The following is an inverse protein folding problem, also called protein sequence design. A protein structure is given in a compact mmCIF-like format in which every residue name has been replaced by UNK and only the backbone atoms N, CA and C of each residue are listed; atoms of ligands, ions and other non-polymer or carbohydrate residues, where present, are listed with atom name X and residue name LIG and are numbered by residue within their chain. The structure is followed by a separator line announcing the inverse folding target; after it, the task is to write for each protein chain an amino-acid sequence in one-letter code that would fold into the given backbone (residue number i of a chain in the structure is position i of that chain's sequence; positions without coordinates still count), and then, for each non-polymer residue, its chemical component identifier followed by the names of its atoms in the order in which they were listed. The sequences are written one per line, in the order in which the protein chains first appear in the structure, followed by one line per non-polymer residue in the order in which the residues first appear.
data_IF_293379793680
#
_entry.id   IF_293379793680
#
_cell.length_a   1.000
_cell.length_b   1.000
_cell.length_c   1.000
_cell.angle_alpha   90.00
_cell.angle_beta   90.00
_cell.angle_gamma   90.00
#
_symmetry.space_group_name_H-M   'P 1'
#
loop_
_entity.id
_entity.type
_entity.pdbx_description
1 polymer ?
#
# COMPACT_ATOMS: atom_id res chain seq x y z
N UNK A 1 23.44 18.70 31.13
CA UNK A 1 22.44 18.68 30.29
C UNK A 1 20.87 18.18 30.12
N UNK A 2 19.99 17.95 31.00
CA UNK A 2 19.06 17.49 31.11
C UNK A 2 18.92 16.94 29.89
N UNK A 3 18.75 16.28 29.45
CA UNK A 3 18.64 14.77 28.39
C UNK A 3 16.85 15.20 28.49
N UNK A 4 16.06 15.48 27.47
CA UNK A 4 15.03 15.36 27.31
C UNK A 4 14.18 14.33 27.49
N UNK A 5 13.62 14.03 28.28
CA UNK A 5 12.73 12.60 28.29
C UNK A 5 11.40 12.46 27.05
N UNK A 6 11.77 11.56 26.19
CA UNK A 6 10.69 11.69 25.50
C UNK A 6 9.73 10.41 25.81
N UNK A 7 8.59 10.06 25.39
CA UNK A 7 7.31 9.31 25.92
C UNK A 7 6.21 8.84 24.17
N UNK A 8 6.79 7.28 24.55
CA UNK A 8 5.88 6.28 23.51
C UNK A 8 4.39 5.33 23.70
N UNK A 9 3.50 5.84 23.08
CA UNK A 9 2.66 4.38 23.08
C UNK A 9 2.51 3.93 21.81
N UNK A 10 2.75 2.52 21.95
CA UNK A 10 2.33 1.83 20.43
C UNK A 10 0.96 1.05 20.68
N UNK A 11 -0.17 0.93 20.03
CA UNK A 11 -1.21 -0.32 20.39
C UNK A 11 -1.57 -0.72 18.77
N UNK A 12 -0.57 -1.47 18.05
CA UNK A 12 -0.78 -1.97 16.83
C UNK A 12 -0.64 -3.37 16.64
N UNK A 13 -1.19 -4.19 16.45
CA UNK A 13 -1.62 -5.39 16.48
C UNK A 13 -0.72 -6.43 15.60
N UNK A 14 0.45 -5.71 14.70
CA UNK A 14 1.28 -6.21 13.70
C UNK A 14 2.50 -5.37 14.28
N UNK A 15 3.02 -3.98 14.53
CA UNK A 15 4.13 -3.91 14.71
C UNK A 15 4.80 -3.33 16.49
N UNK A 16 3.70 -3.51 17.35
CA UNK A 16 3.53 -3.78 18.74
C UNK A 16 5.42 -3.71 19.29
N UNK A 17 5.70 -5.15 19.19
CA UNK A 17 7.45 -5.38 19.46
C UNK A 17 8.40 -4.68 18.97
N UNK A 18 8.12 -4.29 17.37
CA UNK A 18 9.16 -3.70 17.03
C UNK A 18 9.16 -2.25 17.59
N UNK A 19 8.20 -1.68 17.43
CA UNK A 19 7.95 -0.36 17.78
C UNK A 19 8.62 -0.76 19.48
N UNK A 20 8.34 -1.41 20.06
CA UNK A 20 8.65 -1.25 21.36
C UNK A 20 9.82 -1.69 21.51
N UNK A 21 10.28 -2.67 20.63
CA UNK A 21 12.11 -2.76 20.81
C UNK A 21 12.87 -1.79 20.03
N UNK A 22 12.39 -1.33 19.08
CA UNK A 22 13.35 -0.10 18.69
C UNK A 22 13.47 1.49 19.75
N UNK A 23 12.28 1.76 20.54
CA UNK A 23 12.54 2.97 21.87
C UNK A 23 12.89 2.44 22.95
N UNK A 24 12.70 0.56 23.19
CA UNK A 24 13.85 0.25 24.54
C UNK A 24 15.35 0.63 24.62
N UNK A 25 15.45 0.24 23.39
CA UNK A 25 17.21 0.50 23.49
C UNK A 25 17.86 1.86 23.25
N UNK A 26 16.74 2.80 23.55
CA UNK A 26 16.68 4.23 23.74
C UNK A 26 16.55 4.70 24.72
N UNK A 27 18.12 5.14 26.04
CA UNK A 27 17.83 5.83 27.34
C UNK A 27 16.66 6.85 27.70
N UNK A 28 16.12 7.15 26.74
CA UNK A 28 15.77 8.89 26.41
C UNK A 28 14.45 8.38 26.51
N UNK A 29 13.57 7.22 25.93
CA UNK A 29 12.59 7.07 25.71
C UNK A 29 11.51 5.90 26.90
N UNK A 30 10.85 6.32 26.78
CA UNK A 30 9.71 5.57 28.28
C UNK A 30 8.81 5.25 27.74
N UNK A 31 7.90 4.19 27.58
CA UNK A 31 6.26 3.64 27.40
C UNK A 31 5.61 4.04 28.21
N UNK A 32 4.52 4.78 28.03
CA UNK A 32 3.48 4.88 28.84
C UNK A 32 2.17 4.21 28.40
N UNK A 33 1.13 3.94 29.17
CA UNK A 33 -0.19 3.19 29.12
C UNK A 33 -1.16 4.16 29.88
N UNK A 34 -0.84 5.18 30.85
CA UNK A 34 -1.59 6.01 31.72
C UNK A 34 -2.34 7.13 31.15
N UNK A 35 -1.01 7.76 30.64
CA UNK A 35 -1.58 9.15 29.88
C UNK A 35 -0.98 9.06 28.71
N UNK A 36 -1.84 8.94 27.65
CA UNK A 36 -1.92 8.87 26.07
C UNK A 36 -2.18 10.26 25.45
N UNK A 37 -2.41 11.04 26.29
CA UNK A 37 -3.47 12.42 25.85
C UNK A 37 -2.24 13.84 25.10
N UNK A 38 -0.43 12.97 26.08
CA UNK A 38 0.82 13.94 25.22
C UNK A 38 1.66 13.48 24.92
N UNK A 39 1.55 11.90 24.81
CA UNK A 39 2.92 11.18 24.33
C UNK A 39 3.58 11.74 23.03
N UNK A 40 4.91 11.81 23.62
CA UNK A 40 5.83 12.34 22.39
C UNK A 40 6.00 11.65 20.82
N UNK A 41 5.69 10.35 20.89
CA UNK A 41 5.09 9.11 19.71
C UNK A 41 3.99 8.48 19.71
N UNK A 42 2.46 8.43 19.11
CA UNK A 42 1.91 7.70 19.23
C UNK A 42 1.44 6.98 18.19
N UNK A 43 1.48 5.94 18.36
CA UNK A 43 1.07 4.78 17.54
C UNK A 43 -0.75 3.70 17.92
N UNK A 44 -1.27 4.02 16.66
CA UNK A 44 -2.59 3.20 17.17
C UNK A 44 -3.53 3.18 15.65
N UNK A 45 -3.91 1.83 15.50
CA UNK A 45 -4.84 1.62 14.81
C UNK A 45 -6.06 1.55 15.18
N UNK A 46 -6.87 2.32 16.24
CA UNK A 46 -8.18 1.98 16.55
C UNK A 46 -7.87 3.34 17.10
N UNK A 47 -6.99 4.17 17.65
CA UNK A 47 -7.03 5.65 18.24
C UNK A 47 -6.50 6.57 16.99
N UNK A 48 -6.69 8.08 17.20
CA UNK A 48 -5.60 9.28 16.92
C UNK A 48 -5.74 10.03 18.06
N UNK A 49 -4.32 10.16 17.92
CA UNK A 49 -3.56 11.71 18.97
C UNK A 49 -3.71 12.62 18.36
N UNK A 50 -4.34 13.79 18.66
CA UNK A 50 -4.20 15.33 18.28
C UNK A 50 -3.37 16.15 18.62
N UNK A 51 -2.95 15.76 20.06
CA UNK A 51 -2.03 16.76 20.26
C UNK A 51 -0.59 16.08 20.31
N UNK A 52 -0.05 14.95 19.94
CA UNK A 52 1.01 14.29 19.96
C UNK A 52 2.21 14.70 19.20
N UNK A 53 3.36 15.06 19.34
CA UNK A 53 3.92 15.26 18.17
C UNK A 53 4.21 14.26 17.63
N UNK A 54 4.35 13.61 17.68
CA UNK A 54 4.57 11.98 16.15
C UNK A 54 3.21 11.43 16.53
N UNK A 55 2.59 11.37 15.06
CA UNK A 55 1.63 10.17 15.07
C UNK A 55 2.10 9.55 13.36
N UNK A 56 1.31 8.00 13.51
CA UNK A 56 1.66 7.14 12.41
C UNK A 56 0.36 7.29 11.41
N UNK A 57 -0.38 8.58 11.21
CA UNK A 57 -1.64 8.52 10.65
C UNK A 57 -1.91 9.88 9.81
N UNK A 58 -2.83 9.60 8.98
CA UNK A 58 -3.31 11.07 8.43
C UNK A 58 -4.98 10.90 8.57
N UNK A 59 -5.64 12.26 8.77
CA UNK A 59 -7.08 12.46 8.82
C UNK A 59 -7.74 11.55 7.73
N UNK A 60 -7.66 11.88 6.51
CA UNK A 60 -7.73 10.67 5.17
C UNK A 60 -7.00 10.46 4.10
N UNK A 61 -7.45 9.46 4.04
CA UNK A 61 -6.42 8.45 3.33
C UNK A 61 -7.01 8.44 1.88
N UNK A 62 -8.58 8.41 1.75
CA UNK A 62 -9.32 7.99 1.02
C UNK A 62 -8.85 8.25 -0.53
N UNK A 63 -8.03 9.34 -0.57
CA UNK A 63 -7.85 10.08 -1.68
C UNK A 63 -6.74 9.03 -2.55
N UNK A 64 -6.10 8.04 -2.17
CA UNK A 64 -5.01 7.10 -2.08
C UNK A 64 -6.19 5.63 -2.15
N UNK A 65 -6.76 5.61 -1.05
CA UNK A 65 -7.35 4.03 -0.60
C UNK A 65 -8.42 4.20 -1.17
N UNK A 66 -9.17 4.61 -1.94
CA UNK A 66 -10.43 4.37 -2.23
C UNK A 66 -10.56 4.41 -3.86
N UNK A 67 -10.58 3.16 -4.41
CA UNK A 67 -10.53 3.13 -5.61
C UNK A 67 -10.92 3.78 -6.79
N UNK A 68 -11.82 4.15 -6.87
CA UNK A 68 -12.51 5.20 -7.65
C UNK A 68 -11.71 6.77 -7.43
N UNK A 69 -11.32 6.96 -5.69
CA UNK A 69 -10.92 8.42 -5.76
C UNK A 69 -9.38 8.58 -6.23
N UNK A 70 -8.83 7.37 -6.10
CA UNK A 70 -7.33 6.91 -6.69
C UNK A 70 -7.61 7.50 -8.23
N UNK A 71 -8.24 6.50 -8.73
CA UNK A 71 -8.28 6.26 -9.99
C UNK A 71 -8.74 8.08 -10.62
N UNK A 72 -9.78 8.84 -10.03
CA UNK A 72 -10.26 10.34 -10.65
C UNK A 72 -8.85 10.48 -10.16
N UNK A 73 -8.35 10.55 -9.23
CA UNK A 73 -7.10 11.62 -8.57
C UNK A 73 -6.13 11.61 -9.77
N UNK A 74 -5.74 10.36 -10.12
CA UNK A 74 -4.32 9.81 -10.88
C UNK A 74 -4.63 10.66 -12.30
N UNK A 75 -6.40 10.50 -12.86
CA UNK A 75 -6.86 11.29 -14.07
C UNK A 75 -6.60 12.63 -14.23
N UNK A 76 -6.71 13.32 -13.22
CA UNK A 76 -6.90 14.66 -12.94
C UNK A 76 -5.62 15.15 -13.06
N UNK A 77 -4.80 14.59 -12.15
CA UNK A 77 -3.39 14.98 -12.05
C UNK A 77 -2.02 14.64 -12.92
N UNK A 78 -2.65 13.72 -14.13
CA UNK A 78 -2.17 13.17 -15.06
C UNK A 78 -2.78 14.49 -16.46
N UNK A 79 -4.05 15.01 -16.65
CA UNK A 79 -4.30 15.89 -16.98
C UNK A 79 -3.45 17.39 -17.04
N UNK A 80 -3.64 17.57 -15.39
CA UNK A 80 -3.12 18.99 -15.38
C UNK A 80 -1.04 19.11 -15.88
N UNK A 81 -0.58 18.06 -15.42
CA UNK A 81 0.91 18.09 -15.56
C UNK A 81 0.94 17.22 -17.44
N UNK A 82 -0.41 17.07 -18.24
CA UNK A 82 0.03 17.10 -19.63
C UNK A 82 0.83 15.42 -19.62
N UNK A 83 0.89 14.71 -18.75
CA UNK A 83 1.44 13.22 -18.93
C UNK A 83 0.94 12.13 -19.06
N UNK A 84 0.76 11.05 -19.29
CA UNK A 84 0.84 9.51 -19.78
C UNK A 84 0.73 8.83 -18.62
N UNK A 85 -0.24 8.36 -18.27
CA UNK A 85 -0.04 6.91 -16.98
C UNK A 85 -0.48 5.96 -17.76
N UNK A 86 0.66 4.94 -18.30
CA UNK A 86 0.18 3.88 -18.90
C UNK A 86 0.43 2.49 -18.44
N UNK A 87 0.80 2.60 -17.02
CA UNK A 87 -0.15 2.21 -16.14
C UNK A 87 -1.05 1.74 -15.47
N UNK A 88 -1.76 2.73 -15.25
CA UNK A 88 -3.19 2.93 -15.24
C UNK A 88 -4.04 2.01 -15.94
N UNK A 89 -4.89 0.76 -15.55
CA UNK A 89 -5.87 0.57 -16.34
C UNK A 89 -6.88 1.20 -16.65
N UNK A 90 -7.41 1.09 -17.86
CA UNK A 90 -8.65 1.88 -18.01
C UNK A 90 -10.06 1.47 -16.98
N UNK A 91 -10.60 2.04 -16.51
CA UNK A 91 -11.65 2.19 -15.79
C UNK A 91 -12.71 2.80 -15.39
N UNK A 92 -14.06 2.41 -14.99
CA UNK A 92 -15.10 3.37 -15.10
C UNK A 92 -15.83 3.16 -13.71
N UNK A 93 -16.21 4.25 -13.09
CA UNK A 93 -16.79 4.40 -11.83
C UNK A 93 -18.12 4.25 -12.17
N UNK A 94 -19.02 3.49 -11.76
CA UNK A 94 -20.66 3.62 -11.67
C UNK A 94 -21.72 3.05 -10.31
N UNK A 95 -22.85 3.69 -10.35
CA UNK A 95 -23.46 3.51 -9.58
C UNK A 95 -24.68 2.11 -10.13
N UNK A 96 -24.69 0.90 -9.22
CA UNK A 96 -25.87 0.03 -9.58
C UNK A 96 -27.02 -0.01 -10.66
N UNK A 97 -27.63 1.45 -10.58
CA UNK A 97 -28.45 1.57 -11.21
C UNK A 97 -28.52 2.71 -12.49
N UNK A 98 -27.34 2.82 -12.84
CA UNK A 98 -26.58 3.61 -13.73
C UNK A 98 -25.45 2.99 -14.95
N UNK A 99 -26.38 1.33 -15.05
CA UNK A 99 -25.47 0.71 -15.89
C UNK A 99 -26.00 0.79 -17.52
N UNK A 100 -26.93 1.48 -17.99
CA UNK A 100 -27.18 1.53 -19.20
C UNK A 100 -25.97 1.44 -19.97
N UNK A 101 -25.24 2.23 -19.30
CA UNK A 101 -23.93 2.67 -20.72
C UNK A 101 -22.58 1.32 -21.24
N UNK A 102 -23.01 0.23 -20.06
CA UNK A 102 -22.95 -1.24 -20.23
C UNK A 102 -23.29 -2.18 -21.10
N UNK A 103 -23.98 -1.71 -21.60
CA UNK A 103 -25.20 -2.65 -22.71
C UNK A 103 -24.67 -2.20 -23.86
N UNK A 104 -23.83 -1.60 -24.42
CA UNK A 104 -23.26 -1.60 -25.71
C UNK A 104 -22.81 -2.33 -25.91
N UNK A 105 -22.47 -3.74 -27.27
CA UNK A 105 -21.84 -4.74 -27.36
C UNK A 105 -20.13 -4.04 -27.78
N UNK A 106 -20.17 -3.03 -28.20
CA UNK A 106 -18.48 -2.79 -28.45
C UNK A 106 -17.75 -2.59 -27.18
N UNK A 107 -18.29 -2.20 -26.18
CA UNK A 107 -17.49 -1.98 -24.71
C UNK A 107 -16.87 -3.85 -24.51
N UNK A 108 -17.65 -4.52 -25.01
CA UNK A 108 -17.59 -5.91 -24.28
C UNK A 108 -16.44 -6.61 -25.16
N UNK A 109 -16.23 -6.55 -26.74
CA UNK A 109 -15.75 -7.15 -28.07
C UNK A 109 -14.12 -7.23 -27.50
N UNK A 110 -13.62 -7.95 -27.53
CA UNK A 110 -12.04 -8.68 -27.25
C UNK A 110 -11.81 -7.96 -26.13
N UNK A 111 -12.64 -7.71 -24.96
CA UNK A 111 -11.84 -7.04 -23.46
C UNK A 111 -12.75 -7.97 -22.43
N UNK A 112 -11.77 -8.05 -21.87
CA UNK A 112 -12.04 -9.02 -20.40
C UNK A 112 -11.98 -7.44 -19.43
N UNK A 113 -12.63 -7.67 -18.39
CA UNK A 113 -13.10 -6.68 -17.25
C UNK A 113 -12.98 -7.52 -15.72
N UNK A 114 -12.70 -6.98 -14.83
CA UNK A 114 -12.72 -6.95 -13.53
C UNK A 114 -13.67 -5.74 -12.88
N UNK A 115 -14.61 -6.64 -12.03
CA UNK A 115 -15.75 -5.39 -11.67
C UNK A 115 -15.25 -5.48 -9.84
N UNK A 116 -15.10 -4.49 -8.99
CA UNK A 116 -14.38 -4.48 -7.90
C UNK A 116 -15.58 -3.46 -6.68
N UNK A 117 -16.28 -3.77 -5.59
CA UNK A 117 -17.16 -2.64 -4.91
C UNK A 117 -16.18 -1.29 -4.70
N UNK A 118 -16.60 -1.00 -4.52
CA UNK A 118 -15.59 0.85 -4.22
C UNK A 118 -14.87 0.64 -3.04
N UNK A 119 -15.35 0.48 -2.14
CA UNK A 119 -15.28 0.45 -1.14
C UNK A 119 -15.14 -0.86 -0.37
N UNK A 120 -14.57 -2.09 -1.49
CA UNK A 120 -14.39 -3.59 -1.33
C UNK A 120 -13.20 -3.80 -0.59
N UNK A 121 -12.78 -4.49 0.48
CA UNK A 121 -12.03 -5.30 1.36
C UNK A 121 -11.62 -6.87 0.66
N UNK A 122 -10.68 -6.89 1.11
CA UNK A 122 -10.11 -9.04 1.52
C UNK A 122 -10.87 -9.54 -0.02
N UNK A 123 -10.83 -8.88 -0.88
CA UNK A 123 -11.09 -9.30 -2.50
C UNK A 123 -12.71 -9.72 -2.44
N UNK A 124 -13.50 -9.72 -1.33
CA UNK A 124 -14.91 -9.70 -1.37
C UNK A 124 -15.79 -9.16 -2.31
N UNK A 125 -16.90 -9.29 -3.64
CA UNK A 125 -16.81 -8.60 -4.43
C UNK A 125 -16.41 -8.81 -5.83
N UNK A 126 -15.25 -9.26 -5.71
CA UNK A 126 -14.41 -9.33 -7.06
C UNK A 126 -14.82 -10.43 -7.93
N UNK A 127 -14.98 -9.71 -9.12
CA UNK A 127 -15.19 -10.67 -10.35
C UNK A 127 -14.80 -10.58 -11.56
N UNK A 128 -14.56 -11.48 -12.86
CA UNK A 128 -13.79 -11.40 -14.01
C UNK A 128 -15.36 -11.47 -14.52
N UNK A 129 -15.40 -10.63 -15.85
CA UNK A 129 -16.27 -10.29 -16.14
C UNK A 129 -16.01 -9.84 -17.75
N UNK A 130 -16.89 -10.75 -18.93
CA UNK A 130 -16.66 -10.60 -20.18
C UNK A 130 -17.41 -10.13 -21.10
N UNK A 131 -18.66 -10.31 -20.45
CA UNK A 131 -20.33 -9.69 -21.40
C UNK A 131 -21.04 -9.20 -20.52
N UNK A 132 -22.01 -8.24 -21.03
CA UNK A 132 -23.22 -7.85 -20.04
C UNK A 132 -23.98 -8.70 -19.49
N UNK A 133 -24.00 -10.08 -20.07
CA UNK A 133 -24.78 -10.65 -19.10
C UNK A 133 -24.24 -11.56 -17.44
N UNK A 134 -22.67 -11.58 -18.02
CA UNK A 134 -21.97 -11.99 -16.58
C UNK A 134 -21.74 -10.89 -15.49
N UNK A 135 -21.98 -9.88 -16.31
CA UNK A 135 -21.52 -8.50 -15.83
C UNK A 135 -23.03 -7.78 -14.39
N UNK A 136 -24.22 -8.02 -15.50
CA UNK A 136 -25.53 -7.98 -14.46
C UNK A 136 -25.74 -9.01 -13.65
N UNK A 137 -25.55 -10.13 -14.13
CA UNK A 137 -25.66 -11.54 -12.88
C UNK A 137 -24.83 -11.53 -11.59
N UNK A 138 -23.76 -10.56 -11.72
CA UNK A 138 -22.72 -10.63 -10.80
C UNK A 138 -23.30 -9.44 -10.21
N UNK A 139 -23.57 -8.26 -10.11
CA UNK A 139 -24.40 -7.85 -9.45
C UNK A 139 -25.42 -7.79 -8.54
N UNK A 140 -26.42 -8.26 -9.01
CA UNK A 140 -27.58 -8.90 -8.88
C UNK A 140 -27.12 -10.13 -7.66
N UNK A 141 -26.14 -10.52 -7.74
CA UNK A 141 -25.62 -11.51 -6.21
C UNK A 141 -25.28 -10.71 -5.42
N UNK A 142 -24.90 -9.59 -5.38
CA UNK A 142 -24.18 -8.41 -4.69
C UNK A 142 -24.55 -7.48 -4.55
N UNK A 143 -26.28 -7.25 -4.35
CA UNK A 143 -27.10 -5.97 -4.48
C UNK A 143 -26.47 -5.05 -3.11
N UNK A 144 -26.14 -5.59 -2.29
CA UNK A 144 -25.94 -5.15 -0.92
C UNK A 144 -24.64 -3.80 -1.40
N UNK A 145 -24.22 -3.84 -2.57
CA UNK A 145 -22.68 -3.12 -2.81
C UNK A 145 -23.77 -1.88 -3.94
N UNK A 146 -23.74 -0.42 -3.80
CA UNK A 146 -24.13 0.42 -4.29
C UNK A 146 -23.53 0.97 -5.69
N UNK A 147 -22.16 1.30 -5.59
CA UNK A 147 -21.01 1.91 -5.67
C UNK A 147 -19.46 1.45 -6.21
N UNK A 148 -19.22 0.81 -7.55
CA UNK A 148 -18.55 -0.07 -8.32
C UNK A 148 -17.64 0.75 -9.08
N UNK A 149 -16.43 -0.10 -9.38
CA UNK A 149 -16.05 0.14 -10.54
C UNK A 149 -15.50 -1.34 -11.41
N UNK A 150 -15.66 -0.61 -12.92
CA UNK A 150 -15.25 -1.71 -13.31
C UNK A 150 -14.21 -1.86 -14.31
N UNK A 151 -13.15 -2.21 -14.16
CA UNK A 151 -11.36 -1.96 -14.67
C UNK A 151 -10.99 -2.80 -15.72
N UNK A 152 -10.33 -2.42 -16.67
CA UNK A 152 -9.71 -3.52 -17.67
C UNK A 152 -8.92 -4.56 -17.01
N UNK A 153 -9.44 -5.83 -17.00
CA UNK A 153 -8.81 -7.08 -17.07
C UNK A 153 -6.82 -7.39 -17.61
N UNK A 154 -6.74 -7.82 -16.51
CA UNK A 154 -4.92 -8.32 -17.20
C UNK A 154 -5.05 -9.72 -17.82
N UNK A 155 -5.10 -9.59 -19.02
CA UNK A 155 -5.16 -11.50 -19.22
C UNK A 155 -4.28 -11.74 -19.49
N UNK A 156 -2.84 -10.93 -19.59
CA UNK A 156 -1.63 -12.01 -19.81
C UNK A 156 -0.74 -11.22 -18.76
N UNK A 157 -1.33 -11.64 -17.50
CA UNK A 157 -0.19 -11.64 -16.41
C UNK A 157 1.16 -12.37 -16.95
N UNK A 158 2.52 -11.96 -15.69
CA UNK A 158 3.76 -12.87 -15.64
C UNK A 158 3.37 -13.79 -14.58
N UNK A 159 3.88 -14.24 -14.77
CA UNK A 159 3.29 -15.66 -14.58
C UNK A 159 4.87 -16.37 -13.67
N UNK A 160 5.24 -16.52 -12.79
CA UNK A 160 5.63 -17.37 -11.61
C UNK A 160 5.84 -18.34 -11.28
N UNK A 161 6.42 -19.37 -11.91
CA UNK A 161 5.86 -21.25 -11.57
C UNK A 161 4.70 -21.40 -12.48
N UNK A 162 4.12 -20.74 -13.69
CA UNK A 162 3.07 -20.67 -14.01
C UNK A 162 1.26 -19.92 -12.99
N UNK A 163 1.93 -19.47 -11.92
CA UNK A 163 0.76 -18.85 -11.71
C UNK A 163 1.08 -17.10 -11.48
N UNK A 164 -0.42 -16.91 -11.64
CA UNK A 164 -0.23 -15.70 -11.50
C UNK A 164 0.17 -14.62 -9.89
N UNK A 165 0.46 -13.71 -10.18
CA UNK A 165 1.06 -12.66 -9.09
C UNK A 165 1.07 -11.10 -8.72
N UNK A 166 1.00 -10.47 -7.60
CA UNK A 166 1.58 -9.30 -8.01
C UNK A 166 2.17 -9.05 -6.83
N UNK A 167 3.23 -7.69 -7.00
CA UNK A 167 3.96 -7.13 -6.14
C UNK A 167 3.39 -6.48 -5.10
N UNK A 168 3.23 -6.88 -3.98
CA UNK A 168 2.82 -5.99 -2.68
C UNK A 168 4.21 -4.97 -2.44
N UNK A 169 4.28 -3.83 -3.07
CA UNK A 169 5.37 -2.87 -2.47
C UNK A 169 4.79 -1.57 -1.27
N UNK A 170 5.79 -2.08 -0.44
CA UNK A 170 5.61 -0.86 0.82
C UNK A 170 6.29 0.30 0.23
N UNK A 171 5.58 1.63 0.66
CA UNK A 171 5.30 2.92 0.69
C UNK A 171 5.11 4.01 1.58
N UNK A 172 6.15 4.79 1.87
CA UNK A 172 5.99 5.67 3.23
C UNK A 172 5.89 7.02 2.80
N UNK A 173 4.66 7.87 3.25
CA UNK A 173 4.76 9.08 3.55
C UNK A 173 4.94 9.87 4.67
N UNK A 174 5.68 10.84 4.74
CA UNK A 174 5.88 11.45 5.42
C UNK A 174 5.82 13.58 5.69
N UNK A 175 4.94 13.98 6.75
CA UNK A 175 4.54 15.61 6.76
C UNK A 175 5.13 15.89 7.93
N UNK A 176 5.77 16.69 8.12
CA UNK A 176 6.74 17.65 9.10
C UNK A 176 6.65 19.08 8.80
N UNK A 177 5.79 20.07 10.21
CA UNK A 177 5.65 21.13 9.18
C UNK A 177 5.01 20.93 8.04
N UNK A 178 5.78 22.00 6.91
CA UNK A 178 5.44 22.13 5.60
C UNK A 178 5.94 21.60 4.50
N UNK A 179 6.86 20.43 5.32
CA UNK A 179 7.11 19.73 4.07
C UNK A 179 6.62 18.39 4.12
N UNK A 180 6.51 17.97 2.69
CA UNK A 180 5.90 16.10 2.55
C UNK A 180 7.33 15.12 1.83
N UNK A 181 7.46 14.16 2.38
CA UNK A 181 8.31 13.63 1.71
C UNK A 181 7.42 11.99 1.73
N UNK A 182 7.83 11.42 0.32
CA UNK A 182 7.61 10.07 0.20
C UNK A 182 8.94 9.23 -0.56
N UNK A 183 8.47 8.12 0.38
CA UNK A 183 9.40 7.04 0.02
C UNK A 183 9.19 5.90 -0.23
N UNK A 184 10.05 4.76 -0.96
CA UNK A 184 9.58 3.40 -1.29
C UNK A 184 10.74 2.04 -0.95
N UNK A 185 10.25 1.65 -0.35
CA UNK A 185 10.87 -0.15 0.73
C UNK A 185 11.25 -0.69 -0.82
N UNK A 186 12.50 -1.01 -1.01
CA UNK A 186 13.07 -1.89 -2.55
C UNK A 186 12.57 -3.51 -2.40
N UNK A 187 12.15 -3.94 -1.00
CA UNK A 187 11.95 -4.84 -1.12
C UNK A 187 10.64 -5.04 -0.22
N UNK A 188 10.03 -6.49 -0.60
CA UNK A 188 8.56 -6.79 -0.72
C UNK A 188 8.43 -8.37 -1.02
N UNK A 189 6.71 -8.52 -1.13
CA UNK A 189 6.49 -9.95 -1.62
C UNK A 189 5.77 -9.44 -2.70
N UNK A 190 5.91 -10.71 -3.56
CA UNK A 190 5.12 -11.43 -4.36
C UNK A 190 3.90 -12.30 -3.91
N UNK A 191 2.75 -11.69 -3.94
CA UNK A 191 1.46 -12.67 -3.64
C UNK A 191 1.35 -13.64 -5.46
N UNK A 192 1.53 -14.83 -4.81
CA UNK A 192 1.31 -15.54 -5.88
C UNK A 192 -0.17 -16.65 -5.13
N UNK A 193 -0.31 -16.47 -6.61
CA UNK A 193 -2.06 -17.19 -6.87
C UNK A 193 -1.66 -18.89 -6.37
N UNK A 194 -3.14 -19.40 -5.56
CA UNK A 194 -2.58 -20.69 -5.67
C UNK A 194 -2.68 -21.87 -6.82
N UNK A 195 -3.40 -21.59 -7.12
CA UNK A 195 -3.31 -22.65 -8.47
C UNK A 195 -2.51 -22.27 -10.17
N UNK A 196 -2.77 -23.09 -10.77
CA UNK A 196 -1.90 -22.05 -12.06
C UNK A 196 -2.73 -21.61 -13.17
N UNK A 197 -2.25 -20.54 -13.70
CA UNK A 197 -2.93 -19.51 -14.21
C UNK A 197 -3.56 -20.04 -15.59
N UNK A 198 -5.54 -20.45 -15.65
CA UNK A 198 -6.26 -20.91 -16.83
C UNK A 198 -6.96 -19.15 -17.41
N UNK A 199 -6.53 -18.81 -18.28
CA UNK A 199 -7.06 -17.91 -18.83
C UNK A 199 -8.48 -17.79 -18.87
N UNK A 200 -9.13 -19.36 -19.55
CA UNK A 200 -10.36 -19.55 -20.22
C UNK A 200 -11.89 -19.45 -18.86
N UNK A 201 -11.57 -20.09 -17.68
CA UNK A 201 -12.02 -20.19 -16.66
C UNK A 201 -11.97 -19.00 -15.61
N UNK A 202 -12.89 -18.56 -15.05
CA UNK A 202 -12.34 -17.54 -13.74
C UNK A 202 -12.26 -18.80 -12.29
N UNK A 203 -11.66 -19.22 -12.01
CA UNK A 203 -11.34 -19.30 -10.75
C UNK A 203 -10.35 -18.25 -9.54
N UNK A 204 -11.30 -18.66 -8.73
CA UNK A 204 -10.88 -17.41 -7.37
C UNK A 204 -9.21 -18.01 -7.19
N UNK A 205 -9.05 -18.94 -7.42
CA UNK A 205 -7.70 -19.99 -6.53
C UNK A 205 -6.72 -19.39 -7.99
N UNK A 206 -6.91 -19.16 -9.01
CA UNK A 206 -6.57 -18.80 -10.76
C UNK A 206 -6.21 -17.32 -10.56
N UNK A 207 -7.12 -16.24 -10.48
CA UNK A 207 -7.24 -15.18 -10.95
C UNK A 207 -6.87 -13.83 -9.77
N UNK A 208 -7.42 -14.30 -8.83
CA UNK A 208 -7.05 -14.16 -6.96
C UNK A 208 -5.89 -14.19 -6.34
N UNK A 209 -5.09 -13.19 -6.09
CA UNK A 209 -3.46 -13.38 -5.45
C UNK A 209 -3.89 -12.97 -4.10
N UNK A 210 -3.26 -14.27 -2.95
CA UNK A 210 -3.43 -13.59 -1.40
C UNK A 210 -2.14 -13.58 -0.99
N UNK A 211 -1.88 -13.09 0.89
CA UNK A 211 -0.86 -13.00 1.00
C UNK A 211 -0.28 -14.32 1.52
N UNK A 212 -1.11 -15.58 1.33
CA UNK A 212 -1.05 -16.89 1.40
C UNK A 212 0.03 -17.51 0.87
N UNK A 213 0.17 -17.22 -0.38
CA UNK A 213 1.54 -17.72 -0.79
C UNK A 213 2.37 -16.77 -1.33
N UNK A 214 3.27 -16.34 0.04
CA UNK A 214 3.80 -15.06 -0.72
C UNK A 214 5.46 -15.96 -1.11
N UNK A 215 6.57 -14.46 -2.04
CA UNK A 215 7.46 -14.57 -2.87
C UNK A 215 8.47 -13.06 -1.95
N UNK A 216 9.79 -13.10 -2.16
CA UNK A 216 10.08 -12.18 -2.07
C UNK A 216 10.86 -11.63 -3.45
N UNK A 217 10.78 -10.12 -3.50
CA UNK A 217 11.30 -9.49 -4.51
C UNK A 217 12.65 -8.47 -3.45
N UNK A 218 13.77 -8.24 -4.18
CA UNK A 218 14.12 -8.59 -5.51
C UNK A 218 14.83 -9.90 -5.42
N UNK A 219 14.68 -10.88 -3.89
CA UNK A 219 15.36 -12.01 -4.41
C UNK A 219 14.73 -13.54 -5.06
N UNK A 220 13.53 -14.12 -4.18
CA UNK A 220 12.83 -15.14 -5.36
C UNK A 220 12.70 -14.41 -7.01
N UNK A 221 12.04 -13.00 -6.94
CA UNK A 221 12.12 -12.89 -8.06
C UNK A 221 13.17 -12.92 -9.37
N UNK A 222 14.17 -12.47 -8.97
CA UNK A 222 15.45 -12.26 -9.40
C UNK A 222 16.35 -13.81 -9.59
N UNK A 223 16.31 -14.92 -8.64
CA UNK A 223 16.05 -15.89 -8.61
C UNK A 223 15.73 -16.49 -9.76
N UNK A 224 14.52 -16.69 -9.92
CA UNK A 224 13.49 -17.02 -11.15
C UNK A 224 13.30 -16.25 -12.48
N UNK A 225 13.49 -15.01 -12.65
CA UNK A 225 13.43 -14.13 -13.91
C UNK A 225 15.30 -14.05 -14.23
N UNK A 226 16.50 -13.96 -13.70
CA UNK A 226 17.16 -13.44 -13.81
C UNK A 226 18.06 -12.55 -12.99
N UNK A 227 19.48 -12.68 -12.97
CA UNK A 227 19.76 -11.41 -11.32
C UNK A 227 19.89 -10.35 -12.41
N UNK A 228 19.21 -9.18 -11.34
CA UNK A 228 19.26 -7.83 -11.58
C UNK A 228 17.85 -7.20 -12.80
N UNK A 229 17.02 -8.44 -13.04
CA UNK A 229 16.23 -8.20 -13.55
C UNK A 229 14.89 -6.80 -13.32
N UNK A 230 14.78 -7.82 -11.41
CA UNK A 230 13.48 -6.91 -11.14
C UNK A 230 13.56 -5.15 -10.95
N UNK A 231 15.52 -5.08 -10.75
CA UNK A 231 15.80 -3.27 -10.47
C UNK A 231 16.19 -2.81 -11.35
N UNK A 232 16.21 -3.55 -12.76
CA UNK A 232 16.19 -2.89 -14.44
C UNK A 232 14.91 -2.71 -14.86
N UNK A 233 13.88 -3.59 -14.74
CA UNK A 233 12.84 -3.72 -15.86
C UNK A 233 11.27 -3.26 -14.71
N UNK A 234 11.81 -3.66 -13.13
CA UNK A 234 10.43 -3.52 -12.35
C UNK A 234 10.34 -2.25 -12.00
N UNK A 235 11.23 -2.04 -10.91
CA UNK A 235 11.60 -1.07 -10.21
C UNK A 235 11.51 0.16 -10.18
N UNK A 236 11.83 0.54 -11.50
CA UNK A 236 11.97 2.33 -12.02
C UNK A 236 10.22 2.54 -12.31
N UNK A 237 9.72 1.59 -12.94
CA UNK A 237 8.20 1.57 -13.14
C UNK A 237 7.40 1.45 -11.81
N UNK A 238 7.34 0.97 -10.68
CA UNK A 238 7.26 1.06 -9.52
C UNK A 238 7.51 2.32 -8.81
N UNK A 239 8.44 3.03 -8.71
CA UNK A 239 9.22 3.87 -8.21
C UNK A 239 8.16 5.23 -9.12
N UNK A 240 7.97 5.37 -10.60
CA UNK A 240 7.06 6.11 -11.26
C UNK A 240 5.61 6.43 -10.45
N UNK A 241 4.81 4.76 -10.21
CA UNK A 241 3.59 4.72 -10.06
C UNK A 241 3.53 4.98 -8.62
N UNK A 242 4.21 5.08 -7.44
CA UNK A 242 3.96 5.74 -6.39
C UNK A 242 4.86 7.02 -6.28
N UNK A 243 5.50 7.53 -7.20
CA UNK A 243 5.79 8.72 -7.39
C UNK A 243 4.25 9.50 -8.07
N UNK A 244 3.80 9.16 -8.87
CA UNK A 244 2.68 9.99 -9.57
C UNK A 244 1.57 9.85 -8.54
N UNK A 245 1.09 8.46 -8.07
CA UNK A 245 -0.01 8.50 -7.42
C UNK A 245 -0.05 9.35 -6.09
N UNK A 246 1.36 9.58 -5.28
CA UNK A 246 1.45 10.39 -3.90
C UNK A 246 1.21 11.96 -4.26
N UNK A 247 2.30 12.48 -5.74
CA UNK A 247 2.02 13.58 -6.08
C UNK A 247 0.41 13.96 -6.44
N UNK A 248 -0.41 13.45 -7.56
CA UNK A 248 -1.79 13.66 -7.80
C UNK A 248 -2.43 13.87 -5.96
N UNK A 249 -1.90 13.68 -4.57
CA UNK A 249 -3.13 12.94 -3.49
C UNK A 249 -2.31 14.01 -2.25
N UNK A 250 -1.02 14.93 -2.00
CA UNK A 250 -0.16 15.06 -1.28
C UNK A 250 -0.82 16.44 -0.66
N UNK A 251 -1.36 17.29 -1.28
CA UNK A 251 -1.79 18.32 -0.69
C UNK A 251 -3.32 18.01 0.36
N UNK A 252 -4.00 17.08 -0.09
CA UNK A 252 -5.09 16.37 1.03
C UNK A 252 -4.98 15.87 2.12
N UNK A 253 -3.47 15.15 2.02
CA UNK A 253 -3.01 14.52 3.29
C UNK A 253 -2.72 15.47 4.51
N UNK A 254 -3.53 15.56 4.94
CA UNK A 254 -3.43 15.85 6.26
C UNK A 254 -2.54 15.44 7.70
N UNK A 255 -1.98 16.27 8.67
CA UNK A 255 -1.63 15.10 9.76
C UNK A 255 -2.76 15.84 10.79
N UNK A 256 -3.37 14.49 11.44
CA UNK A 256 -4.72 14.97 12.85
C UNK A 256 -3.80 15.96 13.96
N UNK A 257 -2.61 16.00 14.13
CA UNK A 257 -1.82 16.43 14.96
C UNK A 257 -1.45 18.54 14.68
N UNK A 258 -2.01 19.02 13.10
CA UNK A 258 -1.79 19.93 12.60
C UNK A 258 -1.54 21.34 13.60
N UNK A 259 -2.61 20.86 14.38
CA UNK A 259 -3.12 22.15 15.15
C UNK A 259 -2.96 22.27 16.32
N UNK A 260 -1.56 20.92 16.84
CA UNK A 260 -1.08 21.20 18.31
C UNK A 260 0.08 22.65 18.18
N UNK A 261 1.21 22.64 16.99
CA UNK A 261 2.17 23.41 17.13
C UNK A 261 2.56 23.58 15.66
N UNK A 262 3.77 24.36 15.13
CA UNK A 262 4.12 24.17 14.05
C UNK A 262 5.43 22.79 13.63
N UNK A 263 5.44 22.48 15.23
CA UNK A 263 6.47 20.78 15.01
C UNK A 263 5.88 19.78 14.99
N UNK A 264 4.81 19.74 14.13
CA UNK A 264 4.00 18.32 14.20
C UNK A 264 4.69 17.21 13.08
N UNK A 265 5.17 15.87 13.59
CA UNK A 265 5.43 14.82 12.48
C UNK A 265 4.06 13.87 12.41
N UNK A 266 3.53 13.93 10.94
CA UNK A 266 2.97 12.78 10.96
C UNK A 266 3.53 11.55 10.16
N UNK A 267 3.59 10.29 9.80
CA UNK A 267 3.57 9.57 8.94
C UNK A 267 3.14 8.19 8.47
N UNK A 268 2.86 7.63 7.27
CA UNK A 268 2.18 6.71 7.04
C UNK A 268 2.69 5.82 6.30
N UNK A 269 2.67 4.41 6.19
CA UNK A 269 3.01 3.13 5.64
C UNK A 269 1.91 3.69 4.63
N UNK A 270 2.13 3.16 3.45
CA UNK A 270 1.01 2.39 2.58
C UNK A 270 1.78 1.18 1.44
N UNK A 271 0.80 0.23 1.15
CA UNK A 271 0.68 -1.00 0.32
C UNK A 271 0.35 -0.77 -0.85
N UNK A 272 1.36 -0.84 -2.18
CA UNK A 272 0.52 -0.77 -3.20
C UNK A 272 0.46 -2.42 -3.30
N UNK A 273 -0.34 -2.45 -4.46
CA UNK A 273 -0.76 -4.26 -5.29
C UNK A 273 -0.66 -3.46 -7.02
N UNK A 274 0.59 -3.91 -7.20
CA UNK A 274 1.03 -3.61 -8.56
C UNK A 274 1.55 -5.08 -9.33
N UNK A 275 0.57 -5.17 -10.41
CA UNK A 275 0.60 -6.54 -10.79
C UNK A 275 1.04 -6.59 -12.52
N UNK A 276 2.31 -7.06 -12.91
CA UNK A 276 3.22 -7.15 -13.83
C UNK A 276 2.35 -8.25 -15.11
N UNK A 277 2.18 -7.51 -16.38
CA UNK A 277 1.87 -8.16 -17.41
C UNK A 277 3.14 -9.15 -17.90
N UNK A 278 2.67 -10.01 -19.23
CA UNK A 278 3.87 -10.65 -19.97
C UNK A 278 4.99 -10.07 -20.68
N UNK A 279 4.77 -9.05 -20.78
CA UNK A 279 5.97 -8.17 -21.38
C UNK A 279 7.03 -7.54 -20.11
N UNK A 280 6.89 -7.78 -18.62
CA UNK A 280 7.29 -7.21 -17.78
C UNK A 280 6.75 -5.60 -17.67
N UNK A 281 5.61 -5.14 -17.99
CA UNK A 281 4.97 -3.73 -17.88
C UNK A 281 4.14 -4.09 -16.72
N UNK A 282 4.35 -3.11 -15.86
CA UNK A 282 3.20 -3.19 -14.40
C UNK A 282 2.39 -2.23 -14.41
N UNK A 283 1.05 -2.58 -13.98
CA UNK A 283 0.00 -2.06 -13.63
C UNK A 283 -0.54 -1.71 -12.36
N UNK A 284 -0.70 -0.43 -12.07
CA UNK A 284 -1.49 -0.12 -10.65
C UNK A 284 -2.86 -0.80 -10.20
N UNK A 285 -3.03 -1.71 -9.44
CA UNK A 285 -4.27 -2.07 -9.05
C UNK A 285 -4.81 -1.56 -7.59
N UNK A 286 -4.04 -1.05 -7.00
CA UNK A 286 -5.03 -0.65 -6.10
C UNK A 286 -3.66 -0.49 -4.20
N UNK A 287 -4.05 1.07 -4.12
CA UNK A 287 -3.22 1.42 -3.06
C UNK A 287 -4.03 1.05 -1.54
N UNK A 288 -3.31 0.38 -0.78
CA UNK A 288 -3.72 -0.14 0.37
C UNK A 288 -3.76 1.48 1.62
N UNK A 289 -3.88 1.74 1.74
CA UNK A 289 -4.19 3.13 2.23
C UNK A 289 -4.29 3.46 4.19
N UNK A 290 -5.40 2.22 4.47
CA UNK A 290 -5.91 2.22 5.69
C UNK A 290 -5.27 1.48 6.83
N UNK A 291 -5.52 0.03 7.23
CA UNK A 291 -5.11 -1.23 7.78
C UNK A 291 -4.10 -1.58 6.95
N UNK A 292 -3.06 -2.13 7.09
CA UNK A 292 -1.80 -3.06 6.60
C UNK A 292 -1.86 -3.96 7.05
N UNK A 293 -2.08 -5.38 6.99
CA UNK A 293 -2.33 -6.63 7.65
C UNK A 293 -0.58 -7.01 7.02
N UNK A 294 -0.10 -7.06 8.27
CA UNK A 294 1.43 -7.72 8.45
C UNK A 294 1.43 -9.06 9.77
N UNK A 295 0.56 -9.90 9.66
CA UNK A 295 0.63 -10.98 10.24
C UNK A 295 1.09 -12.06 10.12
N UNK A 296 2.75 -12.32 11.66
CA UNK A 296 3.14 -13.31 10.51
C UNK A 296 2.67 -14.71 10.37
N UNK A 297 1.70 -15.14 11.18
CA UNK A 297 0.62 -16.33 10.80
C UNK A 297 -0.95 -15.94 10.38
N UNK A 298 -1.22 -16.14 8.80
CA UNK A 298 -2.72 -15.98 9.32
C UNK A 298 -3.50 -17.19 9.80
N UNK A 299 -4.51 -16.73 10.70
CA UNK A 299 -5.83 -17.94 11.26
C UNK A 299 -5.65 -18.68 10.40
N UNK A 300 -6.22 -19.79 10.83
CA UNK A 300 -6.77 -21.12 9.94
C UNK A 300 -8.04 -20.58 9.34
N UNK A 301 -8.46 -21.11 7.89
CA UNK A 301 -9.28 -21.12 6.84
C UNK A 301 -9.10 -19.64 6.69
N UNK A 302 -7.89 -18.25 6.53
CA UNK A 302 -8.25 -17.17 5.49
C UNK A 302 -7.27 -17.91 4.70
N UNK A 303 -6.32 -18.78 4.81
CA UNK A 303 -5.44 -19.67 3.63
C UNK A 303 -5.93 -20.51 3.11
N UNK A 304 -5.76 -20.60 1.66
CA UNK A 304 -6.07 -22.44 1.45
C UNK A 304 -4.64 -22.84 1.39
N UNK A 305 -3.74 -22.16 1.85
CA UNK A 305 -2.53 -22.14 1.49
C UNK A 305 -2.00 -22.78 3.07
N UNK A 306 -1.59 -24.29 2.99
CA UNK A 306 -0.99 -24.36 4.43
C UNK A 306 0.48 -23.66 4.57
N UNK A 307 1.31 -23.01 3.82
CA UNK A 307 2.07 -21.88 3.90
C UNK A 307 2.25 -20.99 5.12
N UNK A 308 2.94 -20.61 5.41
CA UNK A 308 2.84 -19.32 6.50
C UNK A 308 2.96 -18.18 6.06
N UNK A 309 2.59 -16.86 6.17
CA UNK A 309 3.10 -15.65 5.67
C UNK A 309 4.83 -14.96 5.59
N UNK A 310 5.36 -15.33 4.86
CA UNK A 310 6.82 -15.01 4.72
C UNK A 310 7.18 -13.40 5.49
N UNK A 311 6.51 -12.53 6.02
CA UNK A 311 6.21 -11.50 6.96
C UNK A 311 6.75 -11.38 8.03
N UNK A 312 8.33 -11.75 7.58
CA UNK A 312 9.19 -12.01 9.09
C UNK A 312 9.28 -10.96 9.85
N UNK A 313 9.74 -11.36 11.01
CA UNK A 313 10.28 -10.23 11.78
C UNK A 313 11.50 -9.32 11.46
N UNK A 314 12.23 -10.01 10.77
CA UNK A 314 13.50 -9.97 10.26
C UNK A 314 12.46 -8.27 9.43
N UNK A 315 12.42 -8.84 8.42
CA UNK A 315 11.81 -8.13 7.27
C UNK A 315 10.48 -6.59 7.70
N UNK A 316 10.06 -6.79 8.76
CA UNK A 316 8.97 -5.69 9.76
C UNK A 316 9.95 -4.78 10.28
N UNK A 317 10.96 -5.67 10.75
CA UNK A 317 11.82 -4.79 11.83
C UNK A 317 13.04 -3.68 10.53
N UNK A 318 13.28 -4.25 9.29
CA UNK A 318 13.88 -3.02 8.69
C UNK A 318 13.37 -2.30 8.19
N UNK A 319 11.57 -2.86 8.04
CA UNK A 319 10.52 -1.76 7.21
C UNK A 319 10.43 -0.85 8.38
N UNK A 320 9.90 -0.84 9.14
CA UNK A 320 9.53 0.02 10.40
C UNK A 320 10.77 0.77 11.21
N UNK A 321 11.68 0.02 11.58
CA UNK A 321 13.02 0.53 11.91
C UNK A 321 13.27 1.90 10.67
N UNK A 322 13.40 1.54 9.50
CA UNK A 322 13.84 2.56 8.34
C UNK A 322 12.46 3.38 8.61
N UNK A 323 11.59 3.50 8.47
CA UNK A 323 10.16 4.75 8.97
C UNK A 323 10.76 5.53 10.13
N UNK A 324 10.59 4.60 11.46
CA UNK A 324 10.99 5.28 12.54
C UNK A 324 12.54 6.31 12.27
N UNK A 325 13.25 5.57 12.07
CA UNK A 325 14.84 6.64 11.76
C UNK A 325 14.56 7.66 11.03
N UNK A 326 13.88 7.64 10.12
CA UNK A 326 13.61 8.55 9.38
C UNK A 326 12.79 9.54 9.34
N UNK A 327 11.54 9.44 10.21
CA UNK A 327 10.53 10.29 10.91
C UNK A 327 11.11 10.97 12.10
N UNK A 328 12.29 10.25 13.16
CA UNK A 328 12.73 10.71 14.31
C UNK A 328 13.80 11.36 13.81
N UNK A 329 14.66 11.28 12.95
CA UNK A 329 15.44 12.82 12.68
C UNK A 329 14.86 14.22 12.29
N UNK A 330 13.58 14.19 11.94
CA UNK A 330 13.44 15.13 11.78
C UNK A 330 12.91 16.15 12.99
N UNK A 331 12.66 15.60 14.08
CA UNK A 331 12.96 16.17 15.37
C UNK A 331 13.77 16.79 15.60
N UNK A 332 15.00 16.72 15.53
CA UNK A 332 16.89 16.98 15.82
C UNK A 332 17.07 17.60 15.04
N UNK A 333 16.55 18.63 13.55
CA UNK A 333 17.24 20.01 13.04
C UNK A 333 17.96 20.70 13.57
N UNK A 334 18.04 20.32 15.15
CA UNK A 334 19.27 20.88 15.33
C UNK A 334 19.97 19.79 16.37
N UNK A 335 21.20 19.83 15.88
CA UNK A 335 22.45 18.65 16.38
C UNK A 335 22.32 17.23 16.83
N UNK A 336 22.80 16.40 15.81
CA UNK A 336 23.59 15.20 16.19
C UNK A 336 23.17 14.13 17.40
N UNK A 337 22.12 13.57 16.67
CA UNK A 337 22.37 11.92 17.65
C UNK A 337 22.02 11.03 16.74
N UNK A 338 22.92 10.21 17.02
CA UNK A 338 23.36 8.50 17.14
C UNK A 338 23.22 8.01 15.18
N UNK A 339 23.99 8.09 14.08
CA UNK A 339 24.55 6.40 13.79
C UNK A 339 24.48 5.29 14.19
N UNK A 340 23.52 5.03 14.13
CA UNK A 340 23.31 3.22 14.89
C UNK A 340 23.76 2.68 13.46
N UNK A 341 25.02 2.43 13.76
CA UNK A 341 25.95 1.42 13.12
C UNK A 341 24.44 -0.08 13.09
N UNK A 342 24.17 -0.29 11.62
CA UNK A 342 23.82 -1.48 11.13
C UNK A 342 23.97 -1.36 9.95
N UNK A 343 24.99 -1.98 9.23
CA UNK A 343 25.35 -2.13 7.65
C UNK A 343 23.88 -2.10 7.04
N UNK A 344 22.91 -2.12 7.32
CA UNK A 344 21.89 -2.32 6.47
C UNK A 344 20.57 -1.28 7.17
N UNK A 345 21.29 -0.29 7.23
CA UNK A 345 20.72 1.41 7.81
C UNK A 345 20.38 1.71 6.37
N UNK A 346 19.05 1.99 5.93
CA UNK A 346 18.67 3.21 5.28
C UNK A 346 18.29 2.81 3.81
N UNK A 347 17.80 1.40 3.71
CA UNK A 347 17.00 0.86 2.29
C UNK A 347 16.00 1.84 1.78
N UNK A 348 15.13 2.73 2.62
CA UNK A 348 13.83 3.17 2.03
C UNK A 348 14.49 4.48 1.01
N UNK A 349 14.21 4.15 -0.47
CA UNK A 349 14.51 4.78 -1.42
C UNK A 349 13.58 5.83 -1.46
N UNK A 350 13.83 7.51 -1.18
CA UNK A 350 13.40 8.97 -1.14
C UNK A 350 12.90 9.46 -2.72
N UNK A 351 11.48 9.61 -2.86
CA UNK A 351 11.13 9.65 -4.22
C UNK A 351 10.62 10.89 -4.28
N UNK A 352 10.51 11.63 -3.64
CA UNK A 352 10.58 13.17 -3.68
C UNK A 352 10.29 14.00 -2.22
N UNK A 353 10.63 15.39 -2.18
CA UNK A 353 9.86 16.37 -1.16
C UNK A 353 9.42 17.38 -1.85
N UNK A 354 7.77 17.68 -1.28
CA UNK A 354 7.77 19.12 -1.84
C UNK A 354 7.13 20.08 -0.36
N UNK A 355 6.77 20.76 -0.69
CA UNK A 355 6.50 22.12 0.44
C UNK A 355 5.01 22.23 0.13
N UNK A 356 4.38 22.13 1.12
CA UNK A 356 2.76 21.90 1.36
C UNK A 356 1.72 23.40 1.29
#
# INVERSE_FOLDING_TARGET
MKMNSFTYYTNDGYFNEIITGYFDKKDNWKNTQNDISQVTFFNSLTQTCHKCKIVTNFVDTSALGNKKKLYKNLVKYAKNNSISLPYLPKTYCFKINDILKFKNPSFWKRNEWILKPEFGMRQEGIKRVRNYNEFTNWLEQNKKESDWIIQKYINKPLLYQKKKFHFRVYAFILRYGKNFESYVYPDGYMYVADKEYTPNKFNALTHITTSCNNKTFPGDYNSYYGSGEFEKKIFPQIKKICTDSILATYKTMTCPNSNANDDYICFKMLAYDIIPDINKKVYLMEVNARIIGMAESDPPGNCYSKNPSLQTKEFKTGLMGNMLNIALNKINDSKKLIQTESTKANRMIKLFTKTI
#
